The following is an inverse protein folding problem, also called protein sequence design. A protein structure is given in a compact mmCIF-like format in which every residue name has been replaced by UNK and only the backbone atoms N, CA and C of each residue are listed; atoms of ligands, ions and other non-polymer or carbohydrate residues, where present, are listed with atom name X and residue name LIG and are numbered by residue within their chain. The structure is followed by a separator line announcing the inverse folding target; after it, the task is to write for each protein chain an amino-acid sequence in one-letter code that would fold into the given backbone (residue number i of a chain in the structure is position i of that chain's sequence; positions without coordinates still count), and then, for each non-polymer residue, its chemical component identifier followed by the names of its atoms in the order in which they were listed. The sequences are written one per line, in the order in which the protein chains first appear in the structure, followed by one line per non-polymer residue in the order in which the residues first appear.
data_IF_783294591692
#
_entry.id   IF_783294591692
#
_cell.length_a   1.000
_cell.length_b   1.000
_cell.length_c   1.000
_cell.angle_alpha   90.00
_cell.angle_beta   90.00
_cell.angle_gamma   90.00
#
_symmetry.space_group_name_H-M   'P 1'
#
loop_
_entity.id
_entity.type
_entity.pdbx_description
1 polymer ?
#
# COMPACT_ATOMS: atom_id res chain seq x y z
N UNK A 1 -7.14 -6.05 17.88
CA UNK A 1 -7.70 -5.04 17.28
C UNK A 1 -7.78 -5.57 15.35
N UNK A 2 -8.69 -4.56 15.09
CA UNK A 2 -8.71 -4.22 13.48
C UNK A 2 -8.78 -2.92 13.54
N UNK A 3 -7.78 -2.37 12.49
CA UNK A 3 -8.21 -0.92 11.79
C UNK A 3 -8.21 -0.91 10.76
N UNK A 4 -9.39 -0.12 10.13
CA UNK A 4 -9.81 0.35 8.61
C UNK A 4 -10.12 1.58 8.75
N UNK A 5 -10.52 2.10 7.10
CA UNK A 5 -10.80 3.64 6.97
C UNK A 5 -12.52 3.28 7.66
N UNK A 6 -12.32 4.85 8.13
CA UNK A 6 -13.86 5.15 8.28
C UNK A 6 -15.08 4.26 7.56
N UNK A 7 -15.00 4.61 6.02
CA UNK A 7 -16.00 4.40 5.42
C UNK A 7 -16.63 2.65 4.79
N UNK A 8 -15.07 2.16 5.47
CA UNK A 8 -14.77 0.62 5.64
C UNK A 8 -15.88 -0.02 6.80
N UNK A 9 -15.82 0.91 7.68
CA UNK A 9 -16.39 0.50 9.06
C UNK A 9 -17.88 0.24 9.06
N UNK A 10 -18.44 0.57 8.27
CA UNK A 10 -19.84 0.81 7.45
C UNK A 10 -20.93 1.20 9.24
N UNK A 11 -22.34 1.07 8.73
CA UNK A 11 -23.38 1.89 10.14
C UNK A 11 -23.55 0.34 10.39
N UNK A 12 -23.32 -0.65 10.22
CA UNK A 12 -23.42 -2.07 10.39
C UNK A 12 -22.23 -3.34 10.43
N UNK A 13 -21.38 -2.68 11.15
CA UNK A 13 -20.65 -4.28 11.91
C UNK A 13 -19.98 -4.91 10.79
N UNK A 14 -19.91 -4.68 9.81
CA UNK A 14 -20.25 -6.23 8.44
C UNK A 14 -18.74 -7.10 8.98
N UNK A 15 -18.06 -6.64 10.55
CA UNK A 15 -16.52 -7.14 10.64
C UNK A 15 -17.15 -7.92 12.06
N UNK A 16 -17.83 -9.34 11.89
CA UNK A 16 -18.36 -9.77 13.16
C UNK A 16 -17.68 -11.10 12.17
N UNK A 17 -16.74 -10.81 13.46
CA UNK A 17 -15.72 -12.34 13.84
C UNK A 17 -14.21 -11.57 14.20
N UNK A 18 -14.10 -10.21 14.32
CA UNK A 18 -12.45 -9.63 14.95
C UNK A 18 -13.24 -9.84 16.44
N UNK A 19 -12.31 -10.24 16.55
CA UNK A 19 -12.45 -10.46 18.15
C UNK A 19 -12.26 -9.24 19.62
N UNK A 20 -12.65 -9.67 20.57
CA UNK A 20 -12.94 -8.65 21.56
C UNK A 20 -12.14 -7.14 21.89
N UNK A 21 -13.22 -6.52 20.88
CA UNK A 21 -12.61 -4.93 21.01
C UNK A 21 -12.80 -3.96 19.97
N UNK A 22 -13.81 -4.83 18.56
CA UNK A 22 -14.19 -4.17 17.70
C UNK A 22 -13.43 -3.59 16.21
N UNK A 23 -13.74 -3.14 15.82
CA UNK A 23 -13.11 -2.83 14.56
C UNK A 23 -12.60 -0.90 15.36
N UNK A 24 -11.78 -0.37 14.63
CA UNK A 24 -11.43 1.26 15.18
C UNK A 24 -11.25 1.76 13.58
N UNK A 25 -11.53 3.09 13.64
CA UNK A 25 -11.35 3.83 12.59
C UNK A 25 -9.49 4.09 12.63
N UNK A 26 -8.80 3.93 11.46
CA UNK A 26 -7.84 4.50 11.18
C UNK A 26 -7.75 5.82 10.79
N UNK A 27 -7.44 7.15 11.37
CA UNK A 27 -7.07 8.31 10.86
C UNK A 27 -6.25 9.02 10.26
N UNK A 28 -5.71 9.54 9.32
CA UNK A 28 -4.65 10.09 8.75
C UNK A 28 -4.06 10.82 9.70
N UNK A 29 -2.36 10.59 10.55
CA UNK A 29 -1.67 11.21 11.18
C UNK A 29 -1.83 10.74 12.91
N UNK A 30 -2.73 9.76 13.03
CA UNK A 30 -2.78 9.07 13.96
C UNK A 30 -1.58 8.35 14.23
N UNK A 31 -0.91 7.93 15.47
CA UNK A 31 -0.01 6.78 15.42
C UNK A 31 -0.52 5.61 16.68
N UNK A 32 -0.50 4.66 15.97
CA UNK A 32 -0.59 3.47 16.94
C UNK A 32 0.24 2.65 17.25
N UNK A 33 -0.25 1.78 18.36
CA UNK A 33 0.72 0.82 18.54
C UNK A 33 0.48 -0.88 18.62
N UNK A 34 0.58 -1.59 17.94
CA UNK A 34 -0.04 -2.91 17.97
C UNK A 34 1.31 -4.21 18.00
N UNK A 35 0.81 -4.25 19.08
CA UNK A 35 2.30 -5.16 19.59
C UNK A 35 2.84 -4.70 19.74
N UNK A 36 4.18 -5.04 19.53
CA UNK A 36 5.75 -4.26 19.35
C UNK A 36 5.72 -3.19 18.58
N UNK A 37 5.02 -3.01 17.52
CA UNK A 37 4.93 -2.42 16.49
C UNK A 37 4.54 -1.38 16.53
N UNK A 38 5.09 0.07 16.06
CA UNK A 38 4.85 1.13 16.05
C UNK A 38 4.25 1.75 14.31
N UNK A 39 2.73 2.16 14.24
CA UNK A 39 1.87 2.43 13.12
C UNK A 39 1.83 4.04 12.98
N UNK A 40 2.32 4.16 11.74
CA UNK A 40 1.56 5.62 11.55
C UNK A 40 0.72 5.42 10.24
N UNK A 41 -0.68 6.27 10.66
CA UNK A 41 -1.64 6.23 9.53
C UNK A 41 -1.42 7.54 8.73
N UNK A 42 -1.44 7.20 7.05
CA UNK A 42 -1.41 8.60 6.17
C UNK A 42 -2.44 7.86 5.44
N UNK A 43 -2.48 8.27 4.36
CA UNK A 43 -3.43 8.77 3.19
C UNK A 43 -4.67 9.21 3.63
N UNK A 44 -5.23 9.55 2.94
CA UNK A 44 -6.93 10.17 2.43
C UNK A 44 -7.96 9.79 1.89
N UNK A 45 -7.50 9.78 0.69
CA UNK A 45 -8.41 8.98 -0.41
C UNK A 45 -7.96 7.69 -1.05
N UNK A 46 -8.86 6.83 -1.84
CA UNK A 46 -8.70 6.09 -3.32
C UNK A 46 -8.06 6.88 -4.28
N UNK A 47 -7.20 6.87 -5.01
CA UNK A 47 -6.98 6.81 -6.49
C UNK A 47 -8.08 7.48 -7.06
N UNK A 48 -8.78 8.39 -7.91
CA UNK A 48 -9.90 8.75 -8.71
C UNK A 48 -10.01 7.64 -9.62
N UNK A 49 -11.39 6.74 -9.41
CA UNK A 49 -11.59 5.76 -10.75
C UNK A 49 -12.30 6.74 -11.87
N UNK A 50 -13.61 7.58 -11.83
CA UNK A 50 -13.74 8.18 -12.22
C UNK A 50 -14.66 9.61 -12.01
N UNK A 51 -14.42 10.61 -13.04
CA UNK A 51 -14.61 12.26 -12.41
C UNK A 51 -15.75 12.28 -11.40
N UNK A 52 -17.22 11.25 -11.41
CA UNK A 52 -18.86 11.83 -10.63
C UNK A 52 -18.33 10.71 -9.67
N UNK A 53 -17.73 9.10 -9.57
CA UNK A 53 -17.66 8.83 -8.79
C UNK A 53 -16.51 9.11 -7.24
N UNK A 54 -17.26 9.68 -6.24
CA UNK A 54 -15.66 9.53 -5.26
C UNK A 54 -15.66 8.43 -4.90
N UNK A 55 -14.43 8.44 -5.21
CA UNK A 55 -13.13 6.78 -4.47
C UNK A 55 -13.22 7.17 -2.66
N UNK A 56 -13.67 5.37 -1.91
CA UNK A 56 -13.59 5.05 -0.97
C UNK A 56 -12.90 5.38 -0.38
N UNK A 57 -12.66 6.01 1.39
CA UNK A 57 -10.95 6.61 1.73
C UNK A 57 -10.50 5.09 1.51
N UNK A 58 -8.74 5.63 1.60
CA UNK A 58 -7.77 5.14 1.59
C UNK A 58 -6.87 5.23 2.90
N UNK A 59 -6.30 4.15 3.53
CA UNK A 59 -5.05 4.00 3.89
C UNK A 59 -3.90 3.71 3.85
N UNK A 60 -2.82 4.37 4.24
CA UNK A 60 -1.44 4.06 4.25
C UNK A 60 -0.49 3.52 5.34
N UNK A 61 -0.14 2.78 5.73
CA UNK A 61 0.39 2.31 7.14
C UNK A 61 1.87 2.36 7.22
N UNK A 62 2.66 3.42 7.40
CA UNK A 62 4.13 3.14 7.73
C UNK A 62 4.51 2.52 9.19
N UNK A 63 5.19 1.13 9.05
CA UNK A 63 5.20 0.42 10.31
C UNK A 63 6.63 0.67 10.74
N UNK A 64 6.81 0.72 11.78
CA UNK A 64 8.56 0.69 12.32
C UNK A 64 8.80 1.64 11.82
N UNK A 65 8.48 2.96 11.13
CA UNK A 65 9.31 4.16 10.19
C UNK A 65 10.13 2.98 9.46
N UNK A 66 9.56 1.68 8.35
CA UNK A 66 10.73 1.12 7.82
C UNK A 66 9.69 0.44 6.16
N UNK A 67 8.33 0.15 6.59
CA UNK A 67 7.65 -0.54 6.15
C UNK A 67 6.53 0.42 5.50
N UNK A 68 6.21 1.10 4.66
CA UNK A 68 5.25 1.46 4.17
C UNK A 68 4.34 0.90 2.82
N UNK A 69 2.97 0.28 3.63
CA UNK A 69 1.74 0.11 2.61
C UNK A 69 0.94 0.71 2.58
N UNK A 70 0.94 1.73 1.10
CA UNK A 70 0.01 2.35 0.15
C UNK A 70 -1.39 2.29 0.59
N UNK A 71 -1.71 1.58 0.40
CA UNK A 71 -3.38 1.11 0.04
C UNK A 71 -3.33 1.32 -1.69
N UNK A 72 -4.39 1.86 -1.93
CA UNK A 72 -4.75 2.35 -3.32
C UNK A 72 -3.94 3.55 -3.78
N UNK A 73 -3.45 3.78 -3.19
CA UNK A 73 -2.79 5.29 -4.17
C UNK A 73 -1.51 5.68 -3.49
N UNK A 74 -1.22 6.89 -4.22
CA UNK A 74 0.55 7.06 -4.16
C UNK A 74 0.72 8.30 -2.95
N UNK A 75 0.31 8.06 -1.47
CA UNK A 75 0.28 9.02 -0.44
C UNK A 75 1.87 9.56 -0.18
N UNK A 76 1.99 10.98 0.47
CA UNK A 76 3.28 11.65 0.79
C UNK A 76 3.42 10.69 2.21
N UNK A 77 5.13 9.73 2.23
CA UNK A 77 5.05 9.09 3.50
C UNK A 77 5.22 10.14 4.84
N UNK A 78 4.63 9.59 5.95
CA UNK A 78 4.93 10.37 7.19
C UNK A 78 6.78 10.69 7.25
N UNK A 79 7.79 9.54 7.21
CA UNK A 79 8.77 9.74 7.08
C UNK A 79 9.29 8.55 5.34
N UNK A 80 10.97 8.97 5.58
CA UNK A 80 11.44 7.92 4.61
C UNK A 80 11.06 6.42 4.53
N UNK A 81 10.37 5.85 3.94
CA UNK A 81 10.38 4.25 4.10
C UNK A 81 11.91 3.40 3.54
N UNK A 82 12.28 2.49 4.17
CA UNK A 82 13.24 1.63 3.37
C UNK A 82 12.49 0.64 2.65
N UNK A 83 11.20 0.05 2.70
CA UNK A 83 10.74 -0.81 1.87
C UNK A 83 8.92 -0.06 1.87
N UNK A 84 8.54 -0.29 0.41
CA UNK A 84 7.40 -0.27 -0.22
C UNK A 84 6.81 -0.80 -0.68
N UNK A 85 5.89 -0.63 -0.13
CA UNK A 85 4.43 -1.99 -0.93
C UNK A 85 3.44 -1.53 -1.08
N UNK A 86 3.14 -1.60 -2.68
CA UNK A 86 2.61 -0.70 -3.47
C UNK A 86 2.08 -1.70 -4.47
N UNK A 87 0.43 -0.79 -5.06
CA UNK A 87 -0.09 -1.57 -6.32
C UNK A 87 1.03 -1.25 -7.68
N UNK A 88 0.63 -2.46 -8.93
CA UNK A 88 1.88 -2.54 -9.47
C UNK A 88 0.55 -2.51 -10.69
N UNK A 89 -0.77 -2.81 -10.59
CA UNK A 89 -1.56 -2.85 -11.81
C UNK A 89 -2.15 -2.77 -11.21
N UNK A 90 -3.74 -1.63 -11.36
CA UNK A 90 -4.72 -1.11 -11.08
C UNK A 90 -5.35 0.05 -12.46
N UNK A 91 -6.67 -0.42 -12.52
CA UNK A 91 -7.46 0.74 -13.31
C UNK A 91 -7.36 2.37 -13.52
N UNK A 92 -6.97 2.78 -12.49
CA UNK A 92 -6.50 4.10 -12.24
C UNK A 92 -5.06 4.29 -12.06
N UNK A 93 -4.22 3.27 -11.97
CA UNK A 93 -2.14 3.50 -12.03
C UNK A 93 -2.37 3.61 -13.32
N UNK A 94 -1.15 4.03 -13.62
CA UNK A 94 -0.35 4.42 -14.93
C UNK A 94 1.13 4.44 -14.30
N UNK A 95 2.01 3.41 -15.61
CA UNK A 95 3.56 2.83 -14.61
C UNK A 95 4.32 4.52 -14.49
N UNK A 96 3.75 5.16 -15.03
CA UNK A 96 4.55 6.79 -14.90
C UNK A 96 4.49 7.22 -13.68
N UNK A 97 3.19 7.32 -13.04
CA UNK A 97 2.91 7.92 -11.83
C UNK A 97 3.75 6.76 -10.60
N UNK A 98 3.53 5.31 -10.84
CA UNK A 98 4.03 4.51 -9.93
C UNK A 98 6.01 5.18 -9.82
N UNK A 99 6.20 5.09 -11.53
CA UNK A 99 7.94 5.18 -11.15
C UNK A 99 8.27 6.75 -10.87
N UNK A 100 7.25 7.53 -11.06
CA UNK A 100 8.00 9.09 -10.22
C UNK A 100 7.53 9.21 -8.64
N UNK A 101 6.34 8.47 -8.00
CA UNK A 101 6.47 8.25 -6.59
C UNK A 101 7.58 6.95 -6.13
N UNK A 102 8.14 6.15 -6.90
CA UNK A 102 9.19 5.58 -6.15
C UNK A 102 10.36 6.25 -6.34
N UNK A 103 10.69 7.32 -7.39
CA UNK A 103 11.35 8.04 -7.71
C UNK A 103 11.85 9.22 -6.06
N UNK A 104 9.97 9.56 -5.98
CA UNK A 104 10.33 10.61 -4.81
C UNK A 104 10.44 9.74 -3.22
N UNK A 105 9.84 8.76 -3.30
CA UNK A 105 10.46 7.67 -1.58
C UNK A 105 11.53 7.34 -1.86
N UNK A 106 12.10 7.00 -3.03
CA UNK A 106 13.54 6.17 -3.26
C UNK A 106 13.91 5.30 -1.87
N UNK A 107 13.34 4.43 -2.28
CA UNK A 107 13.21 2.99 -1.21
C UNK A 107 13.93 2.05 -1.29
N UNK A 108 14.49 1.44 -0.51
CA UNK A 108 14.92 0.37 -0.69
C UNK A 108 14.81 -1.08 -1.47
N UNK A 109 13.71 -1.36 -1.14
CA UNK A 109 13.19 -2.32 -1.92
C UNK A 109 11.66 -1.65 -1.40
N UNK A 110 11.30 -2.33 -3.22
CA UNK A 110 9.71 -1.98 -3.52
C UNK A 110 9.26 -3.33 -3.82
N UNK A 111 7.92 -3.96 -3.04
CA UNK A 111 7.35 -5.16 -3.25
C UNK A 111 6.32 -4.64 -4.20
N UNK A 112 5.62 -5.15 -5.67
CA UNK A 112 4.61 -4.91 -5.72
C UNK A 112 3.05 -5.88 -5.45
N UNK A 113 2.32 -5.39 -5.25
CA UNK A 113 0.70 -5.87 -5.06
C UNK A 113 0.10 -5.84 -5.80
N UNK A 114 -1.76 -6.28 -5.07
CA UNK A 114 -2.62 -5.56 -6.96
C UNK A 114 -2.04 -6.60 -8.07
N UNK A 115 -2.37 -7.48 -8.21
CA UNK A 115 -1.73 -8.24 -9.27
C UNK A 115 -3.12 -9.40 -9.88
N UNK A 116 -3.95 -9.11 -8.99
CA UNK A 116 -4.62 -10.68 -8.97
C UNK A 116 -5.93 -10.56 -10.23
N UNK A 117 -5.91 -9.32 -10.57
CA UNK A 117 -6.78 -9.02 -12.00
C UNK A 117 -6.02 -9.64 -13.73
N UNK A 118 -4.53 -9.45 -13.47
CA UNK A 118 -3.66 -10.02 -14.07
C UNK A 118 -4.07 -11.25 -14.80
N UNK A 119 -4.08 -10.97 -16.35
CA UNK A 119 -3.54 -12.45 -16.88
C UNK A 119 -2.13 -13.06 -16.65
N UNK A 120 -1.17 -13.89 -17.38
CA UNK A 120 -0.16 -14.15 -17.99
C UNK A 120 0.48 -13.41 -18.37
N UNK A 121 -0.15 -12.55 -19.71
CA UNK A 121 0.55 -11.46 -20.19
C UNK A 121 0.56 -10.39 -19.69
N UNK A 122 -0.62 -9.90 -18.88
CA UNK A 122 -0.05 -8.71 -17.87
C UNK A 122 1.01 -9.25 -16.86
N UNK A 123 0.89 -10.12 -16.04
CA UNK A 123 1.98 -10.36 -15.15
C UNK A 123 3.51 -10.34 -15.49
N UNK A 124 3.52 -10.77 -17.31
CA UNK A 124 4.97 -10.21 -17.50
C UNK A 124 4.91 -8.41 -17.79
N UNK A 125 3.68 -8.02 -18.44
CA UNK A 125 4.42 -6.61 -18.23
C UNK A 125 4.33 -5.89 -16.95
N UNK A 126 3.73 -6.54 -15.94
CA UNK A 126 4.28 -5.86 -14.91
C UNK A 126 5.31 -6.14 -13.99
N UNK A 127 5.85 -7.26 -14.49
CA UNK A 127 7.22 -7.78 -14.06
C UNK A 127 7.92 -6.77 -14.69
N UNK A 128 7.82 -6.72 -15.81
CA UNK A 128 8.76 -5.59 -16.62
C UNK A 128 9.08 -3.95 -15.86
N UNK A 129 7.93 -3.80 -15.53
CA UNK A 129 7.60 -1.98 -15.06
C UNK A 129 8.39 -2.45 -13.62
N UNK A 130 7.90 -3.36 -12.67
CA UNK A 130 8.87 -3.81 -11.34
C UNK A 130 10.24 -4.08 -11.66
N UNK A 131 10.81 -4.48 -12.41
CA UNK A 131 12.08 -4.69 -13.01
C UNK A 131 13.20 -3.13 -13.12
N UNK A 132 12.40 -2.40 -13.73
CA UNK A 132 13.00 -0.75 -14.03
C UNK A 132 13.00 0.02 -13.03
N UNK A 133 12.53 -0.30 -11.71
CA UNK A 133 11.91 0.86 -10.48
C UNK A 133 13.59 0.46 -9.98
N UNK A 134 13.89 -0.35 -10.31
CA UNK A 134 15.36 -0.41 -10.06
C UNK A 134 16.78 0.50 -10.76
N UNK A 135 16.29 1.23 -11.75
CA UNK A 135 17.06 2.10 -12.19
C UNK A 135 16.38 3.36 -12.16
N UNK A 136 15.26 3.48 -11.27
CA UNK A 136 14.54 4.44 -10.85
C UNK A 136 14.39 4.85 -9.39
N UNK A 137 15.08 4.57 -8.46
CA UNK A 137 15.80 4.99 -7.26
C UNK A 137 15.26 4.25 -5.83
N UNK A 138 15.10 2.56 -6.78
CA UNK A 138 14.96 1.11 -5.88
C UNK A 138 16.40 0.66 -5.29
N UNK A 139 16.76 0.08 -4.54
CA UNK A 139 17.78 -0.76 -5.36
C UNK A 139 17.34 -1.84 -5.53
N UNK A 140 16.14 -2.72 -4.83
CA UNK A 140 15.42 -3.91 -5.07
C UNK A 140 14.23 -3.27 -5.42
N UNK A 141 13.62 -4.17 -6.40
CA UNK A 141 11.71 -4.51 -6.83
C UNK A 141 11.39 -6.15 -7.10
N UNK A 142 10.03 -6.10 -6.62
CA UNK A 142 10.19 -7.88 -7.07
C UNK A 142 8.21 -7.93 -6.84
N UNK A 143 7.92 -8.80 -7.39
CA UNK A 143 6.67 -9.37 -6.80
C UNK A 143 6.63 -10.73 -6.27
N UNK A 144 6.08 -10.79 -5.21
CA UNK A 144 6.04 -12.34 -4.18
C UNK A 144 4.74 -12.75 -5.06
N UNK A 145 5.16 -14.43 -5.19
CA UNK A 145 3.74 -15.04 -4.87
C UNK A 145 3.14 -15.76 -4.00
N UNK A 146 2.29 -16.59 -4.36
CA UNK A 146 1.59 -16.44 -3.11
C UNK A 146 2.24 -17.58 -2.21
N UNK A 147 2.27 -17.47 -0.87
CA UNK A 147 3.42 -18.48 0.29
C UNK A 147 4.77 -17.52 -0.13
N UNK A 148 5.11 -16.78 -0.48
CA UNK A 148 6.51 -16.29 -0.50
C UNK A 148 6.51 -15.46 0.65
N UNK A 149 8.20 -15.30 0.58
CA UNK A 149 8.42 -14.08 2.06
C UNK A 149 9.75 -13.40 1.08
N UNK A 150 9.84 -12.03 1.92
CA UNK A 150 11.46 -11.75 1.52
C UNK A 150 11.52 -11.14 3.29
N UNK A 151 12.78 -11.12 3.14
CA UNK A 151 13.46 -10.24 4.00
C UNK A 151 13.87 -8.88 3.93
N UNK A 152 12.85 -7.65 4.72
CA UNK A 152 12.76 -5.93 4.63
C UNK A 152 14.41 -5.77 4.86
N UNK A 153 14.84 -4.67 4.30
CA UNK A 153 15.61 -3.95 4.74
C UNK A 153 16.13 -3.39 6.12
N UNK A 154 17.13 -3.46 6.89
CA UNK A 154 17.14 -3.55 8.56
C UNK A 154 17.13 -2.09 8.55
#
# INVERSE_FOLDING_TARGET
PVWAPGDALGDSGDLDGVGAGGPHGAVPGAALRIGSLSVQVAGERHAELHPTLPGPENRAYLIDERVLVTGDEHPVPPSRPTTLVTPIDAPWLRATDLIRYVRDVHPELVVGVHDGLLNADGLSVARHVIDSLRDEGATRATMLSDGESIDIPG
#
